data_IF_194011293277
#
_entry.id   IF_194011293277
#
_cell.length_a   1.000
_cell.length_b   1.000
_cell.length_c   1.000
_cell.angle_alpha   90.00
_cell.angle_beta   90.00
_cell.angle_gamma   90.00
#
_symmetry.space_group_name_H-M   'P 1'
#
loop_
_entity.id
_entity.type
_entity.pdbx_description
1 polymer ?
#
# COMPACT_ATOMS: atom_id res chain seq x y z
N UNK A 1 4.43 -7.30 -12.53
CA UNK A 1 5.33 -5.89 -11.90
C UNK A 1 6.35 -6.29 -10.82
N UNK A 2 7.57 -6.26 -11.48
CA UNK A 2 8.67 -7.46 -10.17
C UNK A 2 9.42 -6.39 -9.92
N UNK A 3 9.92 -5.96 -8.69
CA UNK A 3 11.42 -5.36 -8.65
C UNK A 3 11.83 -5.84 -7.65
N UNK A 4 13.59 -5.82 -7.38
CA UNK A 4 14.08 -6.47 -6.98
C UNK A 4 15.53 -5.52 -5.82
N UNK A 5 15.37 -5.61 -4.68
CA UNK A 5 16.46 -4.14 -4.13
C UNK A 5 17.96 -4.99 -3.22
N UNK A 6 18.35 -4.49 -3.35
CA UNK A 6 19.51 -5.25 -2.38
C UNK A 6 20.40 -3.59 -2.13
N UNK A 7 20.34 -3.49 -0.81
CA UNK A 7 19.85 -2.18 0.04
C UNK A 7 20.52 -2.51 1.56
N UNK A 8 22.08 -2.07 1.93
CA UNK A 8 22.31 -1.91 3.33
C UNK A 8 22.18 -3.74 3.68
N UNK A 9 22.62 -4.73 3.19
CA UNK A 9 22.52 -5.85 4.00
C UNK A 9 21.07 -6.96 3.53
N UNK A 10 20.11 -5.96 3.67
CA UNK A 10 18.97 -6.60 3.53
C UNK A 10 18.43 -6.76 1.62
N UNK A 11 18.56 -7.66 1.31
CA UNK A 11 17.46 -8.03 -0.23
C UNK A 11 15.77 -8.52 0.28
N UNK A 12 15.33 -7.75 -0.90
CA UNK A 12 14.05 -8.03 -1.07
C UNK A 12 13.65 -7.59 -2.93
N UNK A 13 12.50 -8.67 -2.61
CA UNK A 13 11.91 -8.82 -4.12
C UNK A 13 9.94 -8.16 -3.89
N UNK A 14 9.75 -7.57 -4.73
CA UNK A 14 9.16 -6.37 -4.54
C UNK A 14 7.84 -7.00 -5.83
N UNK A 15 6.89 -7.11 -5.28
CA UNK A 15 5.87 -7.85 -6.16
C UNK A 15 4.55 -6.67 -6.57
N UNK A 16 4.43 -6.09 -7.55
CA UNK A 16 3.15 -4.76 -7.67
C UNK A 16 2.33 -5.70 -8.04
N UNK A 17 1.11 -5.32 -7.20
CA UNK A 17 -0.39 -5.89 -7.31
C UNK A 17 -1.37 -4.93 -7.62
N UNK A 18 -1.95 -5.67 -8.36
CA UNK A 18 -3.21 -5.20 -8.72
C UNK A 18 -3.94 -4.17 -7.63
N UNK A 19 -4.78 -2.97 -7.41
CA UNK A 19 -5.39 -2.21 -7.23
C UNK A 19 -6.83 -2.47 -7.14
N UNK A 20 -7.63 -2.96 -7.73
CA UNK A 20 -8.81 -3.35 -8.17
C UNK A 20 -9.69 -4.31 -7.71
N UNK A 21 -10.80 -3.64 -6.83
CA UNK A 21 -11.30 -4.65 -6.37
C UNK A 21 -11.72 -6.15 -6.76
N UNK A 22 -11.73 -6.46 -8.11
CA UNK A 22 -11.74 -7.82 -8.72
C UNK A 22 -10.36 -8.50 -8.56
N UNK A 23 -9.36 -7.75 -8.04
CA UNK A 23 -8.45 -8.95 -7.52
C UNK A 23 -7.77 -8.81 -5.91
N UNK A 24 -8.95 -8.78 -5.26
CA UNK A 24 -8.94 -8.59 -3.60
C UNK A 24 -8.52 -10.74 -3.46
N UNK A 25 -9.33 -11.48 -4.09
CA UNK A 25 -9.23 -12.81 -3.87
C UNK A 25 -7.58 -12.99 -4.00
N UNK A 26 -6.72 -12.26 -4.84
CA UNK A 26 -5.40 -12.30 -4.65
C UNK A 26 -4.58 -11.79 -3.95
N UNK A 27 -4.93 -10.22 -3.27
CA UNK A 27 -4.93 -9.84 -2.25
C UNK A 27 -4.03 -10.73 -0.98
N UNK A 28 -5.21 -11.27 -0.38
CA UNK A 28 -5.27 -12.41 0.34
C UNK A 28 -4.68 -13.39 0.31
N UNK A 29 -4.08 -14.07 -0.48
CA UNK A 29 -3.53 -15.01 -0.58
C UNK A 29 -1.49 -14.89 -0.46
N UNK A 30 -1.57 -13.28 -1.71
CA UNK A 30 -0.29 -12.60 -1.43
C UNK A 30 0.34 -12.05 -0.20
N UNK A 31 -1.08 -11.69 0.50
CA UNK A 31 -0.57 -11.35 2.15
C UNK A 31 -0.03 -12.43 2.87
N UNK A 32 -0.62 -13.99 2.64
CA UNK A 32 -0.05 -14.74 3.74
C UNK A 32 1.13 -15.38 3.51
N UNK A 33 2.07 -14.78 2.05
CA UNK A 33 3.82 -15.44 1.69
C UNK A 33 4.48 -14.11 2.08
N UNK A 34 3.81 -12.87 2.44
CA UNK A 34 4.43 -11.18 2.56
C UNK A 34 4.65 -11.07 3.89
N UNK A 35 6.33 -10.81 3.54
CA UNK A 35 6.79 -10.68 4.92
C UNK A 35 6.95 -8.61 5.33
N UNK A 36 5.65 -7.81 4.35
CA UNK A 36 5.49 -6.84 4.92
C UNK A 36 4.94 -6.45 3.62
N UNK A 37 4.28 -4.69 3.82
CA UNK A 37 3.43 -4.15 3.06
C UNK A 37 3.79 -2.96 2.84
N UNK A 38 3.51 -2.81 0.95
CA UNK A 38 3.84 -1.26 0.73
C UNK A 38 2.35 -0.87 0.15
N UNK A 39 1.66 0.12 0.91
CA UNK A 39 0.46 0.69 0.14
C UNK A 39 0.77 2.26 -0.01
N UNK A 40 0.43 1.99 -1.74
CA UNK A 40 0.79 3.26 -2.21
C UNK A 40 -0.52 3.85 -2.58
N UNK A 41 -0.63 5.47 -2.04
CA UNK A 41 -1.57 5.83 -2.15
C UNK A 41 -1.86 6.88 -3.01
N UNK A 42 -2.69 7.75 -3.52
CA UNK A 42 -2.49 9.02 -4.17
C UNK A 42 -3.04 9.91 -3.85
N UNK A 43 -2.12 11.05 -3.45
CA UNK A 43 -2.10 12.29 -1.62
C UNK A 43 -3.44 13.12 -2.48
N UNK A 44 -3.35 13.32 -3.70
CA UNK A 44 -4.54 13.51 -4.74
C UNK A 44 -6.16 13.71 -4.34
N UNK A 45 -6.52 11.96 -4.59
CA UNK A 45 -7.28 11.63 -4.37
C UNK A 45 -8.30 10.83 -3.28
N UNK A 46 -8.63 11.63 -2.06
CA UNK A 46 -8.92 11.09 -1.17
C UNK A 46 -9.84 10.29 -1.40
N UNK A 47 -10.63 10.24 -2.19
CA UNK A 47 -12.09 9.44 -2.69
C UNK A 47 -11.53 8.18 -3.05
N UNK A 48 -10.35 7.98 -3.07
CA UNK A 48 -9.91 6.33 -2.86
C UNK A 48 -9.39 5.55 -2.14
N UNK A 49 -9.46 6.46 -0.85
CA UNK A 49 -8.74 5.91 0.91
C UNK A 49 -9.80 5.12 0.80
N UNK A 50 -10.91 4.70 0.38
CA UNK A 50 -11.96 3.72 1.23
C UNK A 50 -11.83 2.59 0.53
N UNK A 51 -11.06 2.50 -0.95
CA UNK A 51 -10.39 1.33 -1.56
C UNK A 51 -9.33 1.14 -0.89
N UNK A 52 -8.29 1.69 0.09
CA UNK A 52 -7.31 1.54 0.15
C UNK A 52 -7.21 0.97 1.48
N UNK A 53 -8.55 1.70 2.36
CA UNK A 53 -8.87 0.91 3.64
C UNK A 53 -9.02 -0.44 3.57
N UNK A 54 -9.82 -0.39 2.39
CA UNK A 54 -10.22 -2.22 2.37
C UNK A 54 -9.01 -3.47 2.42
N UNK A 55 -7.84 -2.62 1.20
CA UNK A 55 -6.98 -3.05 1.04
C UNK A 55 -6.12 -3.56 2.07
N UNK A 56 -6.12 -2.44 3.44
CA UNK A 56 -5.56 -2.73 4.40
C UNK A 56 -6.05 -3.68 5.55
N UNK A 57 -7.57 -3.94 5.46
CA UNK A 57 -8.62 -4.88 5.84
C UNK A 57 -8.02 -6.52 5.36
N UNK A 58 -7.66 -6.27 4.25
CA UNK A 58 -7.48 -7.75 3.52
C UNK A 58 -6.15 -8.34 4.07
N UNK A 59 -5.13 -7.39 4.45
CA UNK A 59 -4.02 -7.79 4.64
C UNK A 59 -3.92 -7.72 6.20
N UNK A 60 -4.74 -7.40 6.93
CA UNK A 60 -4.16 -7.07 8.31
C UNK A 60 -4.33 -8.32 9.29
N UNK A 61 -4.63 -9.73 8.52
CA UNK A 61 -4.90 -10.37 9.42
C UNK A 61 -3.58 -11.62 9.54
N UNK A 62 -2.37 -11.05 9.19
CA UNK A 62 -1.02 -11.34 9.61
C UNK A 62 -0.58 -10.34 10.05
N UNK A 63 -0.63 -9.93 10.70
CA UNK A 63 0.57 -8.84 11.38
C UNK A 63 1.55 -7.99 10.76
N UNK A 64 1.52 -8.19 9.32
CA UNK A 64 2.41 -7.21 8.53
C UNK A 64 3.42 -6.32 8.92
N UNK A 65 4.44 -5.73 9.10
CA UNK A 65 4.76 -5.01 8.75
C UNK A 65 4.46 -3.63 7.47
N UNK A 66 3.67 -2.21 7.89
CA UNK A 66 2.95 -2.00 6.70
C UNK A 66 4.05 0.01 6.75
N UNK A 67 3.78 -0.25 5.20
CA UNK A 67 4.46 1.64 5.35
C UNK A 67 3.56 1.68 3.84
N UNK A 68 2.69 2.63 4.57
CA UNK A 68 1.94 3.76 3.73
C UNK A 68 2.94 4.87 3.10
N UNK A 69 2.59 4.94 1.46
CA UNK A 69 3.64 5.93 0.65
C UNK A 69 2.69 6.41 0.18
N UNK A 70 2.16 8.11 0.28
CA UNK A 70 1.61 9.11 -0.08
C UNK A 70 2.64 9.63 -1.24
N UNK A 71 1.76 8.93 -2.57
CA UNK A 71 2.13 9.67 -3.66
C UNK A 71 1.75 10.69 -4.07
N UNK A 72 2.49 11.53 -5.31
CA UNK A 72 1.81 12.91 -5.85
C UNK A 72 1.84 13.96 -5.10
N UNK A 73 2.88 13.79 -4.07
CA UNK A 73 2.81 15.08 -2.94
C UNK A 73 3.76 15.98 -3.44
N UNK A 74 4.15 15.84 -4.46
CA UNK A 74 4.63 17.45 -4.84
C UNK A 74 3.45 18.17 -5.69
N UNK A 75 2.27 17.69 -5.83
CA UNK A 75 1.34 18.17 -6.77
C UNK A 75 0.33 19.64 -5.73
N UNK A 76 -0.19 20.79 -5.70
CA UNK A 76 -0.57 21.42 -5.10
C UNK A 76 -1.93 20.51 -4.56
N UNK A 77 -2.56 20.59 -5.15
CA UNK A 77 -3.97 19.53 -4.55
C UNK A 77 -3.82 18.34 -2.97
N UNK A 78 -2.34 18.34 -3.41
CA UNK A 78 -1.75 16.98 -2.73
C UNK A 78 -2.04 17.27 -0.92
N UNK A 79 -2.66 16.15 -0.49
CA UNK A 79 -2.61 16.10 1.19
C UNK A 79 -1.42 15.90 1.69
N UNK A 80 -0.99 16.71 2.77
CA UNK A 80 -0.05 16.41 3.77
C UNK A 80 -0.05 15.13 4.54
N UNK A 81 0.86 14.39 4.89
CA UNK A 81 1.48 12.94 5.27
C UNK A 81 0.20 12.71 6.62
N UNK A 82 -0.21 13.76 7.04
CA UNK A 82 -1.25 13.81 8.62
C UNK A 82 -2.08 13.51 8.12
N UNK A 83 -2.66 14.57 6.83
CA UNK A 83 -4.27 14.09 6.63
C UNK A 83 -4.30 13.06 5.64
N UNK A 84 -3.11 12.39 4.86
CA UNK A 84 -3.40 10.88 4.66
C UNK A 84 -3.60 10.06 5.71
N UNK A 85 -2.70 9.93 7.01
CA UNK A 85 -2.75 9.31 7.69
C UNK A 85 -4.21 9.16 8.28
N UNK A 86 -4.78 10.41 8.45
CA UNK A 86 -5.87 10.42 9.06
C UNK A 86 -7.24 10.17 7.81
N UNK A 87 -6.61 10.32 6.88
CA UNK A 87 -8.24 9.85 6.01
C UNK A 87 -7.40 8.01 5.83
N UNK A 88 -7.11 7.50 6.21
CA UNK A 88 -6.57 5.59 6.46
C UNK A 88 -7.06 5.00 7.13
N UNK A 89 -7.11 5.92 8.87
CA UNK A 89 -7.59 5.71 9.84
C UNK A 89 -9.01 5.08 9.95
#
# INVERSE_FOLDING_TARGET
DHGYLDYKGFAADVYGTPGQEKFDPILEFLAEEAVGVILVVDATKPETFERARRMLTLTSGYALPLVVAANFTDLDEALTPDQVREGLE
#
